data_IF_896587657999
#
_entry.id   IF_896587657999
#
_cell.length_a   1.000
_cell.length_b   1.000
_cell.length_c   1.000
_cell.angle_alpha   90.00
_cell.angle_beta   90.00
_cell.angle_gamma   90.00
#
_symmetry.space_group_name_H-M   'P 1'
#
loop_
_entity.id
_entity.type
_entity.pdbx_description
1 polymer ?
#
# COMPACT_ATOMS: atom_id res chain seq x y z
N UNK A 1 9.57 20.43 6.36
CA UNK A 1 8.78 20.28 7.46
C UNK A 1 9.07 18.90 8.04
N UNK A 2 8.59 18.63 9.57
CA UNK A 2 9.18 17.18 9.64
C UNK A 2 8.11 16.78 11.03
N UNK A 3 7.77 15.11 9.98
CA UNK A 3 7.00 14.61 10.52
C UNK A 3 7.36 13.62 12.30
N UNK A 4 5.71 13.25 12.37
CA UNK A 4 6.05 12.76 13.99
C UNK A 4 6.91 11.43 14.19
N UNK A 5 7.60 11.07 13.38
CA UNK A 5 8.75 10.01 12.92
C UNK A 5 10.14 10.83 12.95
N UNK A 6 10.02 12.09 13.08
CA UNK A 6 11.76 13.50 12.92
C UNK A 6 12.01 12.79 11.44
N UNK A 7 11.42 12.97 10.66
CA UNK A 7 11.65 12.82 9.23
C UNK A 7 11.07 14.36 8.40
N UNK A 8 11.95 14.54 7.63
CA UNK A 8 12.45 16.02 7.17
C UNK A 8 11.74 15.71 5.60
N UNK A 9 10.68 16.76 5.55
CA UNK A 9 10.37 16.67 4.22
C UNK A 9 10.73 18.07 3.42
N UNK A 10 10.87 18.62 1.91
CA UNK A 10 10.66 19.94 1.39
C UNK A 10 9.18 20.05 1.04
N UNK A 11 8.72 21.26 1.45
CA UNK A 11 7.42 21.24 1.19
C UNK A 11 7.88 22.71 0.55
N UNK A 12 7.02 23.43 -0.79
CA UNK A 12 6.91 24.66 -1.09
C UNK A 12 6.12 25.60 -0.46
N UNK A 13 6.37 26.68 -0.23
CA UNK A 13 6.09 27.90 0.51
C UNK A 13 4.68 28.56 0.23
N UNK A 14 4.11 27.84 -0.69
CA UNK A 14 2.70 27.73 -0.88
C UNK A 14 2.18 26.76 0.19
N UNK A 15 2.37 25.70 0.10
CA UNK A 15 1.93 24.13 0.96
C UNK A 15 2.47 24.80 2.57
N UNK A 16 3.23 25.73 2.99
CA UNK A 16 4.02 26.18 4.42
C UNK A 16 2.62 27.37 4.54
N UNK A 17 2.46 28.10 3.80
CA UNK A 17 0.92 29.09 4.38
C UNK A 17 0.12 28.51 4.16
N UNK A 18 -0.41 27.50 3.47
CA UNK A 18 -1.59 26.71 4.05
C UNK A 18 -1.48 26.00 5.15
N UNK A 19 -0.34 25.59 5.62
CA UNK A 19 -0.43 24.59 6.84
C UNK A 19 -0.66 25.85 8.50
N UNK A 20 0.64 26.83 8.10
CA UNK A 20 0.57 27.96 8.70
C UNK A 20 -0.65 28.62 9.13
N UNK A 21 -1.25 28.75 8.39
CA UNK A 21 -3.06 29.10 8.36
C UNK A 21 -3.77 27.93 9.01
N UNK A 22 -3.77 27.17 8.39
CA UNK A 22 -4.73 25.69 8.87
C UNK A 22 -4.10 24.96 11.00
N UNK A 23 -3.00 25.42 11.25
CA UNK A 23 -2.64 25.23 12.36
C UNK A 23 -2.54 26.58 13.12
N UNK A 24 -2.72 27.65 12.56
CA UNK A 24 -3.25 28.56 13.58
C UNK A 24 -1.73 29.41 14.45
N UNK A 25 -1.15 29.32 13.90
CA UNK A 25 0.60 30.60 14.13
C UNK A 25 1.12 29.77 15.43
N UNK A 26 1.68 28.74 15.57
CA UNK A 26 2.88 29.05 16.28
C UNK A 26 4.00 28.92 15.38
N UNK A 27 4.57 30.15 14.79
CA UNK A 27 5.74 30.89 14.35
C UNK A 27 6.37 31.04 15.46
N UNK A 28 7.31 30.43 15.66
CA UNK A 28 8.85 30.22 16.04
C UNK A 28 9.51 30.54 14.99
N UNK A 29 10.29 32.26 15.00
CA UNK A 29 11.29 32.70 13.84
C UNK A 29 12.91 32.07 14.51
N UNK A 30 13.08 31.12 14.47
CA UNK A 30 14.48 30.86 15.24
C UNK A 30 15.74 31.04 14.27
N UNK A 31 15.99 32.71 14.99
CA UNK A 31 16.86 33.28 13.74
C UNK A 31 18.74 32.85 14.40
N UNK A 32 18.81 31.61 13.71
CA UNK A 32 20.37 31.41 13.73
C UNK A 32 20.62 30.16 12.76
N UNK A 33 21.62 30.58 11.84
CA UNK A 33 22.42 30.00 10.94
C UNK A 33 24.04 30.01 11.94
N UNK A 34 23.99 29.55 12.26
CA UNK A 34 25.94 29.03 12.65
C UNK A 34 26.45 28.53 11.28
N UNK A 35 27.64 29.79 10.58
CA UNK A 35 28.10 29.68 9.64
C UNK A 35 29.11 28.28 9.51
N UNK A 36 28.23 27.02 9.49
CA UNK A 36 29.16 26.44 8.88
C UNK A 36 27.92 24.85 8.24
N UNK A 37 27.22 24.93 7.68
CA UNK A 37 26.23 23.99 7.42
C UNK A 37 26.18 24.47 5.64
N UNK A 38 27.11 25.12 4.85
CA UNK A 38 26.63 25.38 3.71
C UNK A 38 26.75 23.80 2.70
N UNK A 39 25.77 23.69 2.66
CA UNK A 39 24.97 22.20 1.64
C UNK A 39 24.15 22.55 1.16
N UNK A 40 23.00 23.12 1.80
CA UNK A 40 21.45 23.99 1.09
C UNK A 40 21.31 24.92 0.32
N UNK A 41 21.33 25.02 -0.65
CA UNK A 41 21.17 25.79 -1.59
C UNK A 41 18.83 26.26 -2.26
N UNK A 42 18.10 26.60 -1.26
CA UNK A 42 17.21 26.84 -1.47
C UNK A 42 17.00 28.05 -2.51
N UNK A 43 16.16 28.05 -3.55
CA UNK A 43 15.79 29.40 -5.01
C UNK A 43 14.35 29.74 -3.67
N UNK A 44 14.25 30.90 -3.48
CA UNK A 44 14.51 32.23 -4.04
C UNK A 44 13.99 33.18 -2.84
N UNK A 45 14.06 34.03 -2.59
CA UNK A 45 13.99 35.33 -2.33
C UNK A 45 14.62 36.58 -2.87
N UNK A 46 14.37 37.34 -4.12
CA UNK A 46 14.50 38.10 -5.14
C UNK A 46 14.79 39.05 -4.27
N UNK A 47 15.07 39.58 -3.17
CA UNK A 47 15.01 40.24 -2.10
C UNK A 47 16.19 39.75 -0.93
N UNK A 48 17.22 38.40 -1.40
CA UNK A 48 17.60 38.42 0.34
C UNK A 48 19.36 38.25 -0.52
N UNK A 49 19.75 38.90 0.29
CA UNK A 49 21.44 39.32 0.47
C UNK A 49 21.93 37.92 0.31
N UNK A 50 22.99 37.56 -0.31
CA UNK A 50 24.16 36.11 -0.64
C UNK A 50 24.72 36.10 0.81
N UNK A 51 23.56 35.38 1.83
CA UNK A 51 24.37 35.07 3.34
C UNK A 51 23.64 34.66 4.59
N UNK A 52 21.80 34.17 4.24
CA UNK A 52 21.23 34.51 5.35
C UNK A 52 19.95 33.47 4.80
N UNK A 53 19.85 32.26 4.68
CA UNK A 53 18.00 31.69 4.50
C UNK A 53 17.34 31.58 5.42
N UNK A 54 16.39 32.32 5.97
CA UNK A 54 15.36 32.06 7.29
C UNK A 54 14.62 30.72 7.33
N UNK A 55 14.94 30.00 8.39
CA UNK A 55 14.43 28.91 8.56
C UNK A 55 12.88 29.45 8.76
N UNK A 56 11.69 28.61 8.71
CA UNK A 56 10.68 28.94 8.72
C UNK A 56 10.00 26.96 9.46
N UNK A 57 9.42 27.22 10.52
CA UNK A 57 8.61 26.20 11.18
C UNK A 57 7.47 26.56 11.49
N UNK A 58 6.62 25.75 11.00
CA UNK A 58 5.51 25.80 12.04
C UNK A 58 4.82 24.26 12.64
N UNK A 59 4.20 24.42 14.02
CA UNK A 59 4.15 23.50 14.27
C UNK A 59 2.20 22.65 14.51
N UNK A 60 2.10 21.63 14.15
CA UNK A 60 1.02 21.10 14.21
C UNK A 60 0.19 21.45 15.65
N UNK A 61 -1.03 22.04 15.73
CA UNK A 61 -1.68 22.23 16.62
C UNK A 61 -2.44 20.76 17.61
N UNK A 62 -2.15 19.46 17.16
CA UNK A 62 -2.64 18.23 17.50
C UNK A 62 -4.01 18.16 17.52
N UNK A 63 -5.00 18.89 16.56
CA UNK A 63 -6.38 18.81 16.29
C UNK A 63 -6.53 17.22 15.24
N UNK A 64 -6.98 16.52 15.29
CA UNK A 64 -6.97 15.73 14.10
C UNK A 64 -7.37 15.62 13.10
N UNK A 65 -8.23 16.12 12.73
CA UNK A 65 -9.27 17.36 11.83
C UNK A 65 -8.67 17.50 10.94
N UNK A 66 -7.09 18.33 11.31
CA UNK A 66 -5.91 19.15 10.98
C UNK A 66 -5.11 19.03 10.62
N UNK A 67 -5.08 17.39 10.61
CA UNK A 67 -3.54 16.92 10.44
C UNK A 67 -3.21 16.94 9.02
N UNK A 68 -1.94 16.66 8.63
CA UNK A 68 -1.48 16.24 7.31
C UNK A 68 -1.12 15.01 7.27
N UNK A 69 -1.49 14.21 6.31
CA UNK A 69 -1.26 12.62 6.34
C UNK A 69 0.55 12.74 5.47
N UNK A 70 0.74 11.87 5.61
CA UNK A 70 2.39 11.94 4.58
C UNK A 70 1.96 10.21 4.11
N UNK A 71 1.66 10.12 2.44
CA UNK A 71 1.90 8.45 2.11
C UNK A 71 2.78 8.05 1.57
N UNK A 72 3.29 6.87 1.81
CA UNK A 72 4.43 6.42 1.13
C UNK A 72 4.15 5.16 0.37
N UNK A 73 4.08 5.14 -1.07
CA UNK A 73 4.36 2.90 -1.50
C UNK A 73 5.83 2.53 -1.42
N UNK A 74 5.17 1.44 -1.23
CA UNK A 74 6.49 0.46 -0.89
C UNK A 74 6.11 -0.74 -1.56
N UNK A 75 6.27 -1.17 -2.42
CA UNK A 75 6.49 -2.31 -3.18
C UNK A 75 7.08 -3.97 -2.47
N UNK A 76 6.23 -4.70 -2.73
CA UNK A 76 6.32 -5.92 -2.26
C UNK A 76 5.82 -7.35 -2.63
N UNK A 77 6.19 -8.50 -2.00
CA UNK A 77 5.26 -9.78 -3.39
C UNK A 77 4.00 -10.09 -2.42
N UNK A 78 2.89 -9.67 -3.09
CA UNK A 78 1.64 -10.18 -2.58
C UNK A 78 1.40 -11.56 -3.38
N UNK A 79 1.12 -12.66 -2.57
CA UNK A 79 0.87 -14.29 -2.79
C UNK A 79 -0.20 -14.15 -2.94
N UNK A 80 -1.49 -13.12 -2.39
CA UNK A 80 -2.85 -13.21 -2.22
C UNK A 80 -3.87 -13.20 -3.54
N UNK A 81 -2.96 -12.10 -4.69
CA UNK A 81 -3.37 -11.85 -5.58
C UNK A 81 -3.78 -13.40 -6.82
N UNK A 82 -2.63 -14.84 -6.40
CA UNK A 82 -2.50 -15.54 -7.44
C UNK A 82 -3.90 -16.72 -7.19
N UNK A 83 -4.55 -16.47 -6.14
CA UNK A 83 -5.62 -17.24 -5.72
C UNK A 83 -7.21 -16.78 -6.65
N UNK A 84 -7.39 -17.99 -7.60
CA UNK A 84 -8.16 -17.72 -8.19
C UNK A 84 -9.40 -17.93 -8.20
N UNK A 85 -9.98 -17.79 -6.99
CA UNK A 85 -11.23 -18.10 -6.86
C UNK A 85 -12.65 -16.67 -6.62
N UNK A 86 -11.82 -15.67 -7.10
CA UNK A 86 -12.70 -14.75 -7.28
C UNK A 86 -13.02 -14.30 -9.08
N UNK A 87 -14.11 -14.32 -9.51
CA UNK A 87 -14.01 -13.89 -10.70
C UNK A 87 -13.76 -13.12 -11.43
N UNK A 88 -13.77 -12.51 -13.01
CA UNK A 88 -13.29 -11.10 -13.22
C UNK A 88 -14.27 -10.08 -13.09
N UNK A 89 -14.44 -8.98 -12.84
CA UNK A 89 -15.12 -8.15 -12.86
C UNK A 89 -15.42 -7.04 -14.16
N UNK A 90 -15.96 -7.47 -14.91
CA UNK A 90 -16.55 -6.68 -16.42
C UNK A 90 -16.45 -5.05 -16.12
N UNK A 91 -16.02 -4.35 -17.18
CA UNK A 91 -16.12 -2.55 -17.28
C UNK A 91 -17.75 -2.44 -16.67
N UNK A 92 -18.29 -2.83 -17.72
CA UNK A 92 -19.91 -3.01 -17.37
C UNK A 92 -20.45 -2.95 -15.86
N UNK A 93 -20.03 -4.16 -15.01
CA UNK A 93 -20.11 -4.11 -13.80
C UNK A 93 -19.80 -3.33 -13.32
N UNK A 94 -18.41 -2.97 -13.55
CA UNK A 94 -18.04 -1.56 -12.38
C UNK A 94 -18.82 -0.45 -12.46
N UNK A 95 -19.36 0.14 -13.63
CA UNK A 95 -20.19 1.24 -13.87
C UNK A 95 -21.73 0.92 -13.33
N UNK A 96 -22.06 -0.22 -13.45
CA UNK A 96 -23.75 -0.53 -13.13
C UNK A 96 -23.65 -0.89 -11.33
N UNK A 97 -22.35 -0.90 -10.30
CA UNK A 97 -22.32 -1.28 -9.10
C UNK A 97 -21.44 -0.53 -8.76
N UNK A 98 -21.44 0.77 -9.13
CA UNK A 98 -20.55 1.93 -8.71
C UNK A 98 -19.43 1.48 -7.81
N UNK A 99 -18.34 0.41 -8.46
CA UNK A 99 -17.69 -0.30 -7.72
C UNK A 99 -16.17 1.10 -7.76
N UNK A 100 -15.36 1.29 -6.63
CA UNK A 100 -14.46 1.98 -6.21
C UNK A 100 -13.19 1.74 -7.63
N UNK A 101 -12.88 3.15 -7.65
CA UNK A 101 -11.38 2.47 -7.86
C UNK A 101 -10.54 2.79 -6.74
N UNK A 102 -9.55 1.37 -6.97
CA UNK A 102 -8.43 2.16 -5.72
C UNK A 102 -7.61 3.42 -6.33
N UNK A 103 -7.59 4.31 -4.76
CA UNK A 103 -6.89 5.37 -5.05
C UNK A 103 -5.33 5.23 -5.20
N UNK A 104 -4.95 5.86 -6.56
CA UNK A 104 -3.83 6.71 -6.54
C UNK A 104 -3.08 7.64 -5.40
N UNK A 105 -1.30 7.47 -5.38
CA UNK A 105 -1.36 8.59 -4.55
C UNK A 105 -0.61 9.53 -5.27
N UNK A 106 -1.24 10.18 -6.00
CA UNK A 106 -0.64 11.31 -6.79
C UNK A 106 0.69 12.59 -5.77
N UNK A 107 1.49 12.30 -5.60
CA UNK A 107 2.58 13.38 -4.88
C UNK A 107 2.44 13.02 -3.45
N UNK A 108 2.04 12.32 -2.88
CA UNK A 108 2.73 11.43 -1.60
C UNK A 108 2.16 12.37 -0.28
N UNK A 109 1.14 13.55 -0.31
CA UNK A 109 0.70 14.73 0.68
C UNK A 109 -0.68 14.11 1.15
N UNK A 110 -1.36 13.24 0.41
CA UNK A 110 -3.10 13.06 0.77
C UNK A 110 -3.34 11.76 -0.29
N UNK A 111 -4.17 10.98 0.55
CA UNK A 111 -4.89 9.96 0.18
C UNK A 111 -5.87 9.65 0.27
N UNK A 112 -7.52 10.38 0.13
CA UNK A 112 -8.71 9.95 0.65
C UNK A 112 -9.17 8.72 0.57
N UNK A 113 -9.47 8.83 2.35
CA UNK A 113 -9.57 7.15 2.90
C UNK A 113 -11.38 6.70 2.74
N UNK A 114 -12.50 8.03 2.66
CA UNK A 114 -13.37 7.51 2.72
C UNK A 114 -13.74 7.80 1.17
N UNK A 115 -13.99 7.00 0.47
CA UNK A 115 -14.77 7.27 -1.13
C UNK A 115 -16.13 6.99 -1.31
N UNK A 116 -16.78 7.70 -2.34
CA UNK A 116 -18.41 7.29 -2.16
C UNK A 116 -18.65 8.07 -3.47
N UNK A 117 -19.65 7.30 -3.90
CA UNK A 117 -20.48 8.16 -5.17
C UNK A 117 -21.87 9.13 -4.85
N UNK A 118 -21.40 9.69 -3.59
CA UNK A 118 -22.72 10.68 -3.40
C UNK A 118 -22.08 11.63 -2.90
N UNK A 119 -22.66 12.20 -1.36
CA UNK A 119 -22.34 13.87 -0.57
C UNK A 119 -20.89 13.17 -0.11
N UNK A 120 -19.83 14.42 -0.08
CA UNK A 120 -18.53 13.77 0.95
C UNK A 120 -18.79 14.41 2.39
N UNK A 121 -17.92 13.30 2.56
CA UNK A 121 -17.93 13.01 4.30
C UNK A 121 -16.87 13.51 4.73
N UNK A 122 -16.47 15.05 4.90
CA UNK A 122 -15.22 15.96 4.76
C UNK A 122 -14.55 14.99 6.10
N UNK A 123 -15.41 15.47 7.83
CA UNK A 123 -15.07 15.07 8.77
C UNK A 123 -13.99 13.80 9.00
N UNK A 124 -15.26 12.98 8.59
CA UNK A 124 -14.93 11.60 8.84
C UNK A 124 -13.56 10.95 7.95
N UNK A 125 -14.08 11.89 6.52
CA UNK A 125 -12.44 11.58 5.64
C UNK A 125 -11.35 12.23 6.28
N UNK A 126 -11.08 13.49 7.17
CA UNK A 126 -10.38 13.91 7.25
C UNK A 126 -9.76 12.93 8.70
N UNK A 127 -10.67 12.48 10.18
CA UNK A 127 -10.28 11.62 10.98
C UNK A 127 -9.81 10.54 10.48
N UNK A 128 -10.09 9.84 9.31
CA UNK A 128 -9.94 8.49 8.69
C UNK A 128 -7.95 8.40 8.27
N UNK A 129 -8.03 9.30 7.76
CA UNK A 129 -6.81 9.84 7.16
C UNK A 129 -5.77 10.20 8.08
N UNK A 130 -5.92 10.87 9.67
CA UNK A 130 -5.67 11.12 10.60
C UNK A 130 -5.27 9.40 11.07
N UNK A 131 -6.33 9.03 11.39
CA UNK A 131 -5.80 7.28 11.89
C UNK A 131 -5.49 6.98 11.29
N UNK A 132 -5.15 6.33 10.06
CA UNK A 132 -3.97 5.77 8.81
C UNK A 132 -2.84 6.16 9.13
N UNK A 133 -2.22 7.48 9.63
CA UNK A 133 -1.17 8.40 9.81
C UNK A 133 -0.84 7.83 11.61
N UNK A 134 -1.30 7.60 12.54
CA UNK A 134 -1.46 8.00 14.08
C UNK A 134 -1.15 5.89 14.13
N UNK A 135 -2.40 5.48 13.73
CA UNK A 135 -2.14 3.89 13.81
C UNK A 135 -0.71 3.23 13.50
N UNK A 136 -0.03 4.04 12.69
CA UNK A 136 1.16 3.64 12.32
C UNK A 136 2.47 4.30 12.71
N UNK A 137 2.60 4.88 13.61
CA UNK A 137 3.33 5.76 15.03
C UNK A 137 4.01 4.41 15.58
N UNK A 138 5.01 4.86 16.48
CA UNK A 138 5.56 4.33 17.47
C UNK A 138 4.53 4.53 18.83
N UNK A 139 3.81 5.62 18.79
CA UNK A 139 3.33 5.45 20.07
C UNK A 139 1.95 4.66 20.03
N UNK A 140 0.97 4.30 18.83
CA UNK A 140 0.38 3.54 18.66
C UNK A 140 0.75 2.21 18.44
N UNK A 141 2.07 1.70 18.42
CA UNK A 141 2.63 0.31 18.13
C UNK A 141 2.72 -0.16 16.95
N UNK A 142 2.82 0.73 15.83
CA UNK A 142 2.90 0.45 14.59
C UNK A 142 2.05 -1.01 14.10
N UNK A 143 0.55 -0.62 13.54
CA UNK A 143 0.03 -1.69 13.70
C UNK A 143 0.49 -1.99 12.02
N UNK A 144 0.67 -1.27 11.35
CA UNK A 144 0.55 -1.30 9.88
C UNK A 144 -0.20 -1.68 9.41
N UNK A 145 -1.34 -0.76 9.41
CA UNK A 145 -2.88 -1.28 8.80
C UNK A 145 -3.65 -0.07 8.03
N UNK A 146 -3.95 0.05 7.04
CA UNK A 146 -4.85 0.80 6.43
C UNK A 146 -5.93 0.26 6.05
N UNK A 147 -6.94 1.59 7.04
CA UNK A 147 -8.08 2.19 6.75
C UNK A 147 -8.84 2.84 5.65
N UNK A 148 -9.96 2.20 5.13
CA UNK A 148 -11.09 2.75 3.96
C UNK A 148 -12.27 2.34 4.45
N UNK A 149 -13.04 3.56 4.07
CA UNK A 149 -14.19 3.78 3.91
C UNK A 149 -14.89 3.50 3.02
N UNK A 150 -15.98 2.93 1.92
CA UNK A 150 -16.78 3.09 0.84
C UNK A 150 -17.98 3.20 1.29
N UNK A 151 -18.50 3.96 0.80
CA UNK A 151 -20.08 4.62 0.82
C UNK A 151 -20.88 4.94 -0.34
N UNK A 152 -21.26 3.58 -0.40
CA UNK A 152 -22.45 3.11 -1.71
C UNK A 152 -23.62 3.51 -1.19
N UNK A 153 -24.16 4.64 -2.41
CA UNK A 153 -25.61 5.35 -2.51
C UNK A 153 -26.77 4.78 -3.41
N UNK A 154 -27.68 4.56 -3.12
CA UNK A 154 -28.93 3.44 -3.85
C UNK A 154 -28.38 2.37 -4.44
N UNK A 155 -27.42 1.42 -3.67
CA UNK A 155 -26.55 0.39 -4.62
C UNK A 155 -27.21 -0.75 -3.56
N UNK A 156 -27.15 -2.11 -4.13
CA UNK A 156 -27.34 -3.12 -3.49
C UNK A 156 -26.58 -4.18 -2.98
N UNK A 157 -26.61 -4.74 -2.06
CA UNK A 157 -24.92 -5.39 -1.20
C UNK A 157 -24.02 -6.38 -1.83
N UNK A 158 -24.82 -6.75 -2.94
CA UNK A 158 -23.39 -7.19 -4.35
C UNK A 158 -22.56 -6.18 -4.32
N UNK A 159 -23.16 -4.87 -4.74
CA UNK A 159 -21.87 -4.16 -4.71
C UNK A 159 -20.41 -4.10 -4.02
N UNK A 160 -20.94 -4.81 -2.70
CA UNK A 160 -19.54 -5.06 -1.95
C UNK A 160 -18.80 -6.13 -2.43
N UNK A 161 -19.44 -7.20 -2.51
CA UNK A 161 -19.15 -8.59 -3.51
C UNK A 161 -18.38 -7.96 -4.71
N UNK A 162 -18.80 -7.29 -6.00
CA UNK A 162 -18.63 -7.41 -6.76
C UNK A 162 -16.71 -6.15 -6.10
N UNK A 163 -17.27 -5.33 -5.54
CA UNK A 163 -15.75 -4.36 -4.48
C UNK A 163 -14.73 -5.48 -3.99
N UNK A 164 -15.26 -6.77 -3.39
CA UNK A 164 -14.01 -7.43 -3.28
C UNK A 164 -13.62 -8.17 -3.99
N UNK A 165 -13.61 -8.71 -5.26
CA UNK A 165 -13.69 -9.22 -6.59
C UNK A 165 -12.75 -8.29 -7.55
N UNK A 166 -13.29 -6.95 -7.41
CA UNK A 166 -12.42 -5.87 -8.26
C UNK A 166 -11.41 -5.98 -7.34
N UNK A 167 -11.14 -5.56 -5.77
CA UNK A 167 -10.13 -5.55 -5.23
C UNK A 167 -9.38 -6.79 -4.86
N UNK A 168 -9.29 -7.58 -5.16
CA UNK A 168 -8.86 -8.89 -5.00
C UNK A 168 -7.59 -8.72 -5.22
N UNK A 169 -6.96 -9.60 -4.26
CA UNK A 169 -5.34 -9.67 -3.91
C UNK A 169 -5.01 -8.25 -3.77
N UNK A 170 -6.06 -7.50 -3.05
CA UNK A 170 -5.39 -6.05 -2.59
C UNK A 170 -4.57 -5.83 -1.11
N UNK A 171 -3.93 -4.49 -1.08
CA UNK A 171 -2.82 -4.39 -0.72
C UNK A 171 -2.62 -4.99 1.22
N UNK A 172 -1.63 -5.70 1.53
CA UNK A 172 -1.40 -5.77 2.47
C UNK A 172 -1.51 -4.94 4.19
N UNK A 173 -2.16 -5.87 4.69
CA UNK A 173 -3.13 -5.21 5.90
C UNK A 173 -3.93 -3.83 5.83
N UNK A 174 -5.26 -4.12 5.03
CA UNK A 174 -5.85 -3.47 4.46
C UNK A 174 -7.26 -3.36 5.67
N UNK A 175 -8.33 -2.95 5.83
CA UNK A 175 -9.40 -2.79 6.96
C UNK A 175 -10.33 -1.88 5.21
N UNK A 176 -11.24 -2.73 4.74
CA UNK A 176 -12.27 -2.20 4.29
C UNK A 176 -13.66 -2.45 4.12
N UNK A 177 -14.11 -1.29 4.97
CA UNK A 177 -15.56 -0.75 5.67
C UNK A 177 -16.38 -0.58 4.28
N UNK A 178 -17.45 -1.30 3.55
CA UNK A 178 -18.28 -1.24 3.09
C UNK A 178 -19.56 -0.53 3.47
N UNK A 179 -20.26 0.32 3.18
CA UNK A 179 -21.90 0.38 3.39
C UNK A 179 -22.52 0.89 2.32
N UNK A 180 -24.24 0.08 2.21
CA UNK A 180 -25.14 0.82 1.28
C UNK A 180 -26.11 1.82 2.11
N UNK A 181 -26.29 2.70 1.40
CA UNK A 181 -27.35 3.64 1.69
C UNK A 181 -28.88 3.37 0.80
N UNK A 182 -29.88 3.98 1.44
CA UNK A 182 -30.95 4.18 0.67
C UNK A 182 -31.14 5.85 0.39
N UNK A 183 -32.42 5.77 -0.29
CA UNK A 183 -32.37 7.19 -1.07
C UNK A 183 -32.54 8.25 0.14
N UNK A 184 -32.95 8.14 1.76
CA UNK A 184 -33.40 8.74 2.44
C UNK A 184 -32.26 8.69 3.40
N UNK A 185 -30.57 8.32 2.95
CA UNK A 185 -29.12 8.35 3.74
C UNK A 185 -29.66 6.99 5.20
N UNK A 186 -30.27 6.22 5.10
CA UNK A 186 -30.61 5.61 6.37
C UNK A 186 -29.66 3.89 5.39
N UNK A 187 -29.12 3.28 6.86
CA UNK A 187 -28.10 2.35 6.43
C UNK A 187 -28.49 0.99 5.82
N UNK A 188 -28.54 0.98 4.66
CA UNK A 188 -29.38 -0.68 4.09
C UNK A 188 -28.57 -1.64 4.65
N UNK A 189 -27.21 -1.93 3.92
CA UNK A 189 -26.77 -2.92 4.45
C UNK A 189 -24.91 -2.76 4.55
N UNK A 190 -24.44 -3.48 5.44
CA UNK A 190 -22.56 -3.16 5.55
C UNK A 190 -22.03 -4.16 5.99
N UNK A 191 -20.75 -4.14 5.15
CA UNK A 191 -19.91 -4.96 4.75
C UNK A 191 -18.55 -5.06 5.17
N UNK A 192 -17.30 -5.52 5.59
CA UNK A 192 -16.34 -5.55 5.57
C UNK A 192 -15.42 -6.69 5.59
N UNK A 193 -14.30 -6.12 5.01
CA UNK A 193 -13.47 -6.88 4.03
C UNK A 193 -11.46 -6.69 5.06
N UNK A 194 -11.35 -7.68 5.19
CA UNK A 194 -9.82 -7.82 5.32
C UNK A 194 -9.11 -9.11 4.74
N UNK A 195 -7.84 -8.64 3.95
CA UNK A 195 -7.38 -9.80 3.51
C UNK A 195 -6.26 -11.30 4.42
N UNK A 196 -6.80 -10.86 5.58
CA UNK A 196 -6.35 -11.60 6.86
C UNK A 196 -7.22 -12.18 7.78
N UNK A 197 -6.95 -13.22 8.10
CA UNK A 197 -7.89 -14.06 9.19
C UNK A 197 -7.91 -13.59 10.89
N UNK A 198 -6.90 -13.10 10.90
CA UNK A 198 -6.57 -12.26 12.65
C UNK A 198 -6.88 -11.58 13.10
N UNK A 199 -8.06 -10.65 12.14
CA UNK A 199 -8.63 -9.79 12.29
C UNK A 199 -10.23 -10.18 11.80
N UNK A 200 -10.39 -11.16 11.97
CA UNK A 200 -11.50 -11.24 11.69
C UNK A 200 -13.00 -11.02 13.01
N UNK A 201 -12.80 -10.80 13.99
CA UNK A 201 -13.17 -10.67 15.58
C UNK A 201 -13.89 -9.25 15.33
N UNK A 202 -12.68 -8.71 14.71
CA UNK A 202 -12.53 -6.83 14.63
C UNK A 202 -13.51 -6.49 13.19
N UNK A 203 -13.61 -7.52 12.48
CA UNK A 203 -14.23 -7.25 11.53
C UNK A 203 -15.63 -7.61 11.83
N UNK A 204 -16.07 -8.50 12.20
CA UNK A 204 -17.34 -9.21 13.09
C UNK A 204 -18.31 -7.72 14.01
N UNK A 205 -17.41 -7.25 14.38
CA UNK A 205 -17.43 -6.04 15.78
C UNK A 205 -17.80 -4.90 14.80
N UNK A 206 -16.79 -4.55 13.87
CA UNK A 206 -17.33 -3.27 12.70
C UNK A 206 -18.63 -3.22 12.28
N UNK A 207 -18.92 -4.48 11.71
CA UNK A 207 -19.88 -4.95 11.12
C UNK A 207 -21.30 -4.98 12.21
N UNK A 208 -21.28 -5.18 13.36
CA UNK A 208 -22.07 -5.31 14.08
C UNK A 208 -22.74 -3.80 14.51
N UNK A 209 -21.36 -2.75 15.14
CA UNK A 209 -21.86 -1.76 15.26
C UNK A 209 -22.09 -1.08 13.88
N UNK A 210 -21.87 -0.91 13.34
CA UNK A 210 -22.52 -0.26 11.81
C UNK A 210 -24.09 -0.69 11.63
N UNK A 211 -24.74 -1.99 11.74
CA UNK A 211 -25.73 -2.26 11.89
C UNK A 211 -26.40 -2.68 12.76
N UNK A 212 -26.17 -2.60 14.16
CA UNK A 212 -27.18 -2.72 15.31
C UNK A 212 -27.10 -1.40 16.16
N UNK A 213 -25.81 -0.37 15.91
CA UNK A 213 -25.74 0.67 16.49
C UNK A 213 -26.19 2.22 15.95
N UNK A 214 -25.69 2.23 14.52
CA UNK A 214 -25.73 3.46 13.38
C UNK A 214 -26.74 3.31 12.72
N UNK A 215 -27.10 2.22 12.18
CA UNK A 215 -28.90 2.25 11.57
C UNK A 215 -29.68 1.82 12.08
N UNK A 216 -29.84 2.15 13.05
CA UNK A 216 -30.98 1.63 14.58
C UNK A 216 -30.81 2.83 15.18
N UNK A 217 -29.98 3.90 15.04
CA UNK A 217 -29.71 4.96 16.04
C UNK A 217 -29.86 4.82 17.15
N UNK A 218 -29.27 4.12 17.75
CA UNK A 218 -28.66 3.59 18.97
C UNK A 218 -27.69 4.46 19.75
N UNK A 219 -28.08 4.87 20.82
CA UNK A 219 -26.68 5.86 21.70
C UNK A 219 -26.26 7.23 20.57
N UNK A 220 -25.58 7.36 20.38
CA UNK A 220 -24.63 8.72 20.06
C UNK A 220 -25.52 9.06 18.33
N UNK A 221 -26.08 7.93 17.61
CA UNK A 221 -26.24 7.86 16.56
C UNK A 221 -27.44 8.23 15.85
N UNK A 222 -27.66 9.07 14.89
CA UNK A 222 -29.02 9.55 14.44
C UNK A 222 -30.09 8.68 13.65
N UNK A 223 -29.38 7.27 13.49
CA UNK A 223 -30.10 6.23 12.26
C UNK A 223 -30.14 6.37 10.80
N UNK A 224 -29.29 7.87 10.46
CA UNK A 224 -29.16 8.45 9.23
C UNK A 224 -27.34 8.19 8.86
N UNK A 225 -26.90 8.47 7.68
CA UNK A 225 -26.13 8.50 7.63
C UNK A 225 -25.54 9.68 7.49
N UNK A 226 -24.94 10.53 8.13
CA UNK A 226 -24.37 12.18 8.62
C UNK A 226 -22.96 12.26 8.66
N UNK A 227 -22.01 12.73 8.29
CA UNK A 227 -20.80 13.29 8.62
C UNK A 227 -20.07 13.65 9.88
N UNK A 228 -21.56 13.93 10.86
CA UNK A 228 -20.98 13.60 12.24
C UNK A 228 -21.31 12.43 12.41
N UNK A 229 -22.01 11.37 12.37
CA UNK A 229 -22.26 9.70 12.64
C UNK A 229 -21.02 9.17 12.33
N UNK A 230 -20.56 9.18 10.87
CA UNK A 230 -19.45 8.86 10.32
C UNK A 230 -18.05 8.88 11.17
N UNK A 231 -17.98 10.35 11.52
CA UNK A 231 -16.79 11.25 12.75
C UNK A 231 -16.50 10.02 13.87
N UNK A 232 -17.52 9.87 14.48
CA UNK A 232 -18.19 9.40 15.52
C UNK A 232 -17.51 7.94 15.64
N UNK A 233 -18.13 7.45 14.39
CA UNK A 233 -17.40 5.87 13.73
C UNK A 233 -16.42 5.68 14.04
N UNK A 234 -15.76 6.65 13.32
CA UNK A 234 -14.11 6.55 12.66
C UNK A 234 -13.50 7.06 14.11
N UNK A 235 -13.70 7.85 15.16
CA UNK A 235 -13.30 7.63 16.63
C UNK A 235 -13.02 6.39 17.03
N UNK A 236 -14.42 5.60 16.91
CA UNK A 236 -14.32 4.71 18.09
C UNK A 236 -13.99 3.37 17.52
N UNK A 237 -13.54 3.47 15.86
CA UNK A 237 -13.07 2.58 15.00
C UNK A 237 -11.34 2.62 15.05
N UNK A 238 -11.10 3.95 15.34
CA UNK A 238 -9.66 4.06 16.20
C UNK A 238 -9.35 3.68 17.03
N UNK A 239 -10.02 3.68 18.15
CA UNK A 239 -9.67 3.09 19.52
C UNK A 239 -9.75 1.54 19.34
N UNK A 240 -11.07 1.11 18.95
CA UNK A 240 -11.04 -0.48 18.49
C UNK A 240 -9.61 -1.23 17.76
N UNK A 241 -9.55 -0.45 16.59
CA UNK A 241 -8.19 -1.07 15.92
C UNK A 241 -7.08 -0.96 16.49
N UNK A 242 -6.84 0.19 17.38
CA UNK A 242 -5.61 0.42 18.47
C UNK A 242 -5.24 -1.27 18.93
N UNK A 243 -7.01 -1.30 19.73
CA UNK A 243 -6.85 -2.18 21.14
C UNK A 243 -6.43 -3.53 20.19
N UNK A 244 -7.10 -4.10 19.10
CA UNK A 244 -7.18 -5.35 18.68
C UNK A 244 -6.71 -5.77 18.02
N UNK A 245 -6.87 -4.90 16.69
CA UNK A 245 -6.09 -5.16 15.61
C UNK A 245 -4.47 -5.80 15.68
N UNK A 246 -4.40 -7.07 15.21
CA UNK A 246 -3.06 -7.88 14.85
C UNK A 246 -2.80 -7.96 13.71
N UNK A 247 -1.24 -7.21 13.32
CA UNK A 247 -0.65 -7.35 12.13
C UNK A 247 -0.37 -8.44 11.83
N UNK A 248 -0.91 -9.07 10.45
CA UNK A 248 -0.80 -10.39 9.81
C UNK A 248 0.55 -10.44 9.55
N UNK A 249 1.36 -11.53 9.71
CA UNK A 249 2.51 -12.02 9.05
C UNK A 249 2.19 -12.65 7.49
N UNK A 250 2.66 -11.90 6.38
CA UNK A 250 2.63 -12.54 5.07
C UNK A 250 3.35 -13.73 5.00
N UNK A 251 4.10 -13.84 6.01
CA UNK A 251 5.03 -15.46 5.58
C UNK A 251 4.16 -17.21 5.75
N UNK A 252 2.79 -16.71 6.79
CA UNK A 252 2.26 -17.95 6.43
C UNK A 252 1.52 -18.19 4.84
N UNK A 253 1.46 -17.26 3.95
CA UNK A 253 0.91 -17.49 2.94
C UNK A 253 2.13 -17.87 1.77
N UNK A 254 3.90 -17.97 2.39
CA UNK A 254 4.77 -18.79 1.34
C UNK A 254 4.56 -20.12 1.18
N UNK A 255 3.16 -20.72 1.30
CA UNK A 255 3.29 -22.25 0.72
C UNK A 255 2.75 -21.75 -0.79
N UNK A 256 2.01 -20.54 -0.87
CA UNK A 256 1.73 -20.15 -1.86
C UNK A 256 2.60 -19.94 -3.27
N UNK A 257 2.89 -21.05 -4.45
CA UNK A 257 3.78 -20.65 -5.57
C UNK A 257 3.53 -19.14 -6.32
N UNK A 258 4.53 -18.50 -6.23
CA UNK A 258 4.33 -17.13 -7.35
C UNK A 258 4.90 -17.43 -8.77
N UNK A 259 4.19 -17.27 -9.47
CA UNK A 259 4.74 -17.34 -11.21
C UNK A 259 5.60 -16.41 -11.65
N UNK A 260 6.99 -16.93 -12.24
CA UNK A 260 8.26 -16.02 -12.15
C UNK A 260 8.01 -14.90 -13.04
N UNK A 261 8.58 -13.54 -12.69
CA UNK A 261 7.78 -12.57 -13.50
C UNK A 261 8.77 -12.86 -14.73
N UNK A 262 8.06 -12.48 -15.83
CA UNK A 262 8.24 -12.33 -17.21
C UNK A 262 9.74 -11.97 -17.17
N UNK A 263 10.58 -11.23 -16.77
CA UNK A 263 12.04 -11.04 -16.69
C UNK A 263 12.99 -12.08 -16.86
N UNK A 264 12.14 -12.92 -15.27
CA UNK A 264 12.33 -13.68 -14.83
C UNK A 264 13.06 -14.83 -15.90
N UNK A 265 11.61 -15.37 -16.83
CA UNK A 265 11.82 -15.87 -18.04
C UNK A 265 12.62 -15.87 -18.58
N UNK A 266 12.68 -14.94 -19.26
CA UNK A 266 13.23 -13.82 -20.21
C UNK A 266 14.88 -14.39 -19.95
N UNK A 267 14.83 -14.22 -18.89
CA UNK A 267 16.51 -14.13 -18.30
C UNK A 267 17.39 -15.41 -18.08
N UNK A 268 16.31 -16.77 -18.04
CA UNK A 268 16.21 -17.88 -17.80
C UNK A 268 16.55 -18.28 -18.94
N UNK A 269 15.55 -17.64 -20.51
CA UNK A 269 16.10 -18.23 -21.73
C UNK A 269 17.26 -17.89 -22.39
N UNK A 270 17.75 -16.46 -21.67
CA UNK A 270 19.46 -15.92 -21.97
C UNK A 270 20.44 -16.75 -21.82
N UNK A 271 20.21 -17.10 -20.07
CA UNK A 271 21.03 -17.69 -19.92
C UNK A 271 21.32 -19.39 -20.25
N UNK A 272 20.09 -20.18 -20.54
CA UNK A 272 20.18 -21.34 -21.30
C UNK A 272 20.91 -21.22 -22.40
N UNK A 273 20.10 -20.16 -23.38
CA UNK A 273 21.15 -19.74 -24.84
C UNK A 273 22.46 -19.57 -24.63
N UNK A 274 23.14 -18.79 -23.29
CA UNK A 274 25.01 -18.81 -23.81
C UNK A 274 25.41 -19.90 -22.77
N UNK A 275 24.31 -20.67 -21.77
CA UNK A 275 25.13 -21.92 -22.01
C UNK A 275 25.12 -22.63 -23.01
N UNK A 276 23.93 -22.82 -24.14
CA UNK A 276 24.58 -24.05 -25.05
C UNK A 276 25.24 -23.46 -25.80
N UNK A 277 25.16 -22.09 -25.90
CA UNK A 277 25.92 -21.75 -27.05
C UNK A 277 27.65 -21.76 -26.81
N UNK A 278 28.09 -21.62 -25.61
CA UNK A 278 29.01 -21.44 -25.13
C UNK A 278 29.73 -23.21 -24.48
N UNK A 279 28.17 -24.35 -24.10
CA UNK A 279 29.01 -25.76 -24.71
C UNK A 279 29.17 -26.09 -26.04
N UNK A 280 28.50 -25.68 -27.18
CA UNK A 280 28.73 -25.74 -28.53
C UNK A 280 30.08 -25.52 -28.93
N UNK A 281 30.68 -23.91 -28.46
CA UNK A 281 31.69 -23.40 -28.96
C UNK A 281 33.02 -24.53 -27.92
N UNK A 282 32.87 -24.55 -26.64
CA UNK A 282 33.85 -25.55 -25.87
C UNK A 282 34.11 -26.57 -26.73
N UNK A 283 32.73 -27.71 -26.89
CA UNK A 283 32.67 -28.97 -27.82
C UNK A 283 33.97 -28.52 -29.23
N UNK A 284 33.34 -27.64 -29.62
CA UNK A 284 34.00 -26.99 -31.20
C UNK A 284 35.48 -26.73 -31.06
N UNK A 285 36.09 -25.91 -29.82
CA UNK A 285 37.35 -25.32 -29.74
C UNK A 285 38.55 -26.42 -28.85
N UNK A 286 37.79 -27.13 -28.02
CA UNK A 286 38.42 -28.36 -27.24
C UNK A 286 38.61 -29.42 -27.91
N UNK A 287 39.02 -29.80 -29.07
CA UNK A 287 39.44 -31.30 -29.75
C UNK A 287 39.50 -32.17 -28.36
N UNK A 288 39.01 -33.05 -28.79
CA UNK A 288 39.30 -34.36 -27.79
C UNK A 288 40.05 -35.02 -28.20
N UNK A 289 41.29 -34.90 -28.01
CA UNK A 289 42.12 -36.06 -28.36
C UNK A 289 41.56 -37.07 -27.88
N UNK A 290 41.22 -37.93 -29.38
CA UNK A 290 41.03 -39.47 -29.40
C UNK A 290 42.50 -39.71 -28.56
N UNK A 291 42.88 -40.67 -27.77
CA UNK A 291 43.95 -41.10 -27.11
C UNK A 291 43.84 -42.17 -27.32
N UNK A 292 43.64 -42.97 -28.86
CA UNK A 292 43.40 -43.44 -29.89
C UNK A 292 44.03 -44.76 -28.78
N UNK A 293 43.25 -45.57 -28.89
CA UNK A 293 43.18 -47.44 -28.64
C UNK A 293 44.06 -47.66 -29.86
N UNK A 294 45.34 -48.06 -29.13
CA UNK A 294 46.54 -48.30 -30.00
C UNK A 294 46.73 -49.64 -30.49
N UNK A 295 45.83 -50.06 -31.55
CA UNK A 295 45.42 -51.26 -31.28
C UNK A 295 47.05 -51.94 -32.02
N UNK A 296 48.09 -52.27 -31.24
CA UNK A 296 49.53 -52.86 -31.54
C UNK A 296 49.27 -54.23 -31.95
N UNK A 297 48.59 -54.73 -33.31
CA UNK A 297 48.84 -55.88 -34.15
C UNK A 297 50.45 -55.92 -34.23
N UNK A 298 50.70 -56.72 -33.23
CA UNK A 298 52.08 -57.40 -33.12
C UNK A 298 51.99 -58.52 -34.32
N UNK A 299 52.48 -58.54 -35.25
CA UNK A 299 52.40 -59.23 -36.53
C UNK A 299 53.82 -60.17 -35.93
N UNK A 300 53.89 -61.08 -35.14
CA UNK A 300 54.90 -62.24 -34.47
C UNK A 300 55.27 -63.00 -36.42
N UNK A 301 56.25 -62.17 -37.09
CA UNK A 301 56.87 -62.88 -38.00
C UNK A 301 57.82 -63.95 -37.55
N UNK A 302 57.13 -65.27 -37.45
CA UNK A 302 58.24 -66.27 -37.45
C UNK A 302 58.78 -67.02 -38.57
N UNK A 303 59.88 -66.83 -38.76
CA UNK A 303 61.40 -67.49 -39.65
C UNK A 303 61.37 -69.32 -39.23
N UNK A 304 60.70 -70.06 -40.15
CA UNK A 304 61.38 -71.28 -39.75
C UNK A 304 62.48 -71.09 -40.40
N UNK A 305 63.91 -71.89 -39.81
CA UNK A 305 65.04 -71.96 -40.17
C UNK A 305 64.66 -73.53 -40.71
N UNK A 306 65.32 -73.89 -41.87
CA UNK A 306 65.17 -75.27 -42.08
C UNK A 306 67.01 -75.42 -41.88
N UNK A 307 67.47 -76.70 -41.96
CA UNK A 307 68.83 -77.16 -42.04
C UNK A 307 69.50 -76.34 -40.31
#
# INVERSE_FOLDING_TARGET
MVDDRNQTYRISYGKYQELDKRWEHFKHVENKMTRRDSGYTTVGDKYNRPGYGSKHIVRWNRIPLTSEPIVREYTYENRLQTQSHWGQVSDEDKKLYDVFEYPSVPGGWRLQAVLTNGPSFRKADQHLQYLNGYLNTDKAGYKKVRLWLLVYNNQPQSSAELQRAYWKGGNKNEIVIMLGTNAEKEIAWADVMSHTDESRALIIEIRDKLLLEMREGKGDFSGKLTDEDLLKFTQWLGEAVQAEYVKPSFEQYNYIQVAPSLFAIILTYIIVLVVNVGAGAFVVYNPWHDAGAGHRSRSKRRRYRYR
#
